data_IF_137283370870
#
_entry.id   IF_137283370870
#
_cell.length_a   1.000
_cell.length_b   1.000
_cell.length_c   1.000
_cell.angle_alpha   90.00
_cell.angle_beta   90.00
_cell.angle_gamma   90.00
#
_symmetry.space_group_name_H-M   'P 1'
#
loop_
_entity.id
_entity.type
_entity.pdbx_description
1 polymer ?
#
# COMPACT_ATOMS: atom_id res chain seq x y z
N UNK A 1 24.33 4.56 -4.19
CA UNK A 1 24.05 5.48 -2.86
C UNK A 1 22.92 5.29 -2.60
N UNK A 2 22.02 5.53 -1.91
CA UNK A 2 20.66 6.20 -1.12
C UNK A 2 20.67 7.56 -1.83
N UNK A 3 19.37 8.37 -2.45
CA UNK A 3 19.27 9.65 -2.22
C UNK A 3 18.71 10.04 -1.21
N UNK A 4 18.90 11.36 -1.19
CA UNK A 4 18.74 12.45 0.07
C UNK A 4 17.22 12.33 0.70
N UNK A 5 16.31 12.25 -0.85
CA UNK A 5 14.72 12.20 -0.78
C UNK A 5 14.50 10.74 0.14
N UNK A 6 14.95 9.84 -0.33
CA UNK A 6 14.59 8.81 0.40
C UNK A 6 15.01 8.45 2.02
N UNK A 7 16.16 8.96 2.08
CA UNK A 7 16.57 8.95 3.71
C UNK A 7 15.39 10.20 4.66
N UNK A 8 15.28 11.02 3.71
CA UNK A 8 13.81 11.70 4.54
C UNK A 8 12.90 11.15 4.53
N UNK A 9 12.19 10.21 3.76
CA UNK A 9 11.36 9.46 3.95
C UNK A 9 11.18 8.50 4.15
N UNK A 10 12.46 7.83 4.59
CA UNK A 10 12.54 6.24 5.41
C UNK A 10 12.26 7.10 7.10
N UNK A 11 13.27 8.26 6.99
CA UNK A 11 13.23 8.84 8.59
C UNK A 11 11.41 9.07 8.77
N UNK A 12 10.93 9.89 8.00
CA UNK A 12 9.87 10.03 8.76
C UNK A 12 8.58 8.94 9.04
N UNK A 13 8.94 7.54 8.14
CA UNK A 13 8.23 6.27 8.64
C UNK A 13 8.75 5.93 9.40
N UNK A 14 9.94 6.02 10.03
CA UNK A 14 10.64 5.51 10.93
C UNK A 14 9.97 6.31 12.56
N UNK A 15 10.11 7.48 12.37
CA UNK A 15 9.21 8.10 13.38
C UNK A 15 7.73 8.03 13.67
N UNK A 16 7.26 7.54 12.71
CA UNK A 16 5.48 7.53 12.39
C UNK A 16 5.27 6.16 12.59
N UNK A 17 6.06 4.77 12.63
CA UNK A 17 5.92 4.06 13.21
C UNK A 17 4.77 3.61 14.21
N UNK A 18 5.05 4.21 15.34
CA UNK A 18 4.64 3.54 16.66
C UNK A 18 3.08 3.89 16.37
N UNK A 19 2.63 5.43 16.04
CA UNK A 19 1.13 5.73 16.02
C UNK A 19 0.48 5.08 14.87
N UNK A 20 1.37 4.74 13.65
CA UNK A 20 0.80 4.28 12.24
C UNK A 20 0.77 2.20 12.73
N UNK A 21 1.57 1.90 13.50
CA UNK A 21 1.30 0.88 13.94
C UNK A 21 -0.25 0.71 14.96
N UNK A 22 -0.64 1.60 16.01
CA UNK A 22 -2.30 1.76 16.75
C UNK A 22 -3.40 1.63 15.54
N UNK A 23 -3.04 2.72 14.30
CA UNK A 23 -4.39 2.36 13.12
C UNK A 23 -4.17 1.23 12.57
N UNK A 24 -2.83 0.46 12.34
CA UNK A 24 -3.48 -1.39 11.80
C UNK A 24 -3.18 -2.22 12.80
N UNK A 25 -3.36 -1.66 13.94
CA UNK A 25 -3.92 -2.42 15.28
C UNK A 25 -5.47 -2.90 15.28
N UNK A 26 -5.78 -1.06 15.54
CA UNK A 26 -7.49 -1.00 15.16
C UNK A 26 -8.43 -1.28 13.70
N UNK A 27 -7.19 -1.64 12.43
CA UNK A 27 -7.43 -2.40 11.48
C UNK A 27 -7.93 -3.93 11.55
N UNK A 28 -6.83 -4.05 12.09
CA UNK A 28 -6.78 -5.91 12.68
C UNK A 28 -8.04 -6.49 13.68
N UNK A 29 -8.31 -5.30 14.81
CA UNK A 29 -9.49 -5.48 15.73
C UNK A 29 -10.86 -5.40 14.63
N UNK A 30 -10.60 -4.68 13.43
CA UNK A 30 -12.20 -4.22 13.05
C UNK A 30 -12.44 -4.91 11.69
N UNK A 31 -14.01 -4.63 11.16
CA UNK A 31 -14.26 -5.09 9.81
C UNK A 31 -13.28 -5.14 8.62
N UNK A 32 -12.31 -4.25 9.25
CA UNK A 32 -11.39 -3.85 7.86
C UNK A 32 -10.59 -5.16 7.57
N UNK A 33 -9.98 -6.13 8.57
CA UNK A 33 -9.35 -7.35 8.56
C UNK A 33 -10.05 -7.94 7.32
N UNK A 34 -11.21 -8.35 7.45
CA UNK A 34 -12.15 -9.79 7.00
C UNK A 34 -12.66 -8.95 5.47
N UNK A 35 -12.77 -7.41 5.62
CA UNK A 35 -13.19 -6.95 4.43
C UNK A 35 -11.49 -6.81 2.93
N UNK A 36 -11.13 -6.97 3.59
CA UNK A 36 -9.19 -6.70 3.19
C UNK A 36 -8.80 -8.18 2.76
N UNK A 37 -9.28 -9.16 3.22
CA UNK A 37 -8.85 -10.41 3.34
C UNK A 37 -9.54 -11.07 2.72
N UNK A 38 -11.02 -10.66 2.33
CA UNK A 38 -11.95 -11.01 1.14
C UNK A 38 -11.43 -10.62 -0.39
N UNK A 39 -11.23 -9.06 -0.35
CA UNK A 39 -10.60 -8.53 -1.58
C UNK A 39 -9.55 -9.27 -2.34
N UNK A 40 -8.78 -8.96 -1.33
CA UNK A 40 -7.33 -9.59 -1.80
C UNK A 40 -7.25 -11.32 -2.45
N UNK A 41 -7.87 -11.66 -1.53
CA UNK A 41 -8.30 -12.86 -1.93
C UNK A 41 -8.92 -13.54 -3.11
N UNK A 42 -10.05 -12.80 -3.59
CA UNK A 42 -10.77 -12.79 -4.84
C UNK A 42 -10.00 -12.34 -5.57
N UNK A 43 -9.06 -11.28 -5.60
CA UNK A 43 -8.12 -11.12 -6.78
C UNK A 43 -7.10 -12.27 -6.98
N UNK A 44 -6.52 -12.73 -6.30
CA UNK A 44 -5.66 -14.38 -6.04
C UNK A 44 -6.74 -15.33 -6.74
N UNK A 45 -7.57 -15.66 -6.46
CA UNK A 45 -8.39 -16.86 -6.56
C UNK A 45 -8.76 -16.73 -8.00
N UNK A 46 -9.24 -15.34 -8.80
CA UNK A 46 -9.21 -15.43 -10.12
C UNK A 46 -8.45 -15.45 -11.42
N UNK A 47 -6.94 -15.65 -10.80
CA UNK A 47 -5.59 -15.98 -11.28
C UNK A 47 -5.38 -17.38 -11.00
N UNK A 48 -5.65 -18.04 -9.75
CA UNK A 48 -5.36 -18.91 -9.56
C UNK A 48 -6.48 -19.84 -8.48
N UNK A 49 -7.13 -19.86 -9.58
CA UNK A 49 -8.63 -21.08 -9.06
C UNK A 49 -8.62 -21.93 -8.35
N UNK A 50 -7.20 -22.79 -8.45
CA UNK A 50 -7.32 -24.22 -7.84
C UNK A 50 -5.90 -24.59 -7.37
N UNK A 51 -5.36 -23.33 -6.86
CA UNK A 51 -5.01 -23.17 -6.09
C UNK A 51 -5.03 -23.13 -4.57
N UNK A 52 -4.15 -23.73 -3.81
CA UNK A 52 -4.39 -23.21 -1.95
C UNK A 52 -3.75 -22.37 -1.60
N UNK A 53 -4.28 -21.46 -1.09
CA UNK A 53 -3.25 -20.60 -0.16
C UNK A 53 -1.79 -20.73 0.41
N UNK A 54 -1.58 -22.26 0.82
CA UNK A 54 -0.29 -22.36 0.94
C UNK A 54 0.35 -22.55 0.13
N UNK A 55 -0.03 -22.43 -1.09
CA UNK A 55 0.98 -22.91 -2.69
C UNK A 55 0.86 -21.89 -3.32
N UNK A 56 0.94 -20.72 -2.67
CA UNK A 56 0.85 -18.82 -3.35
C UNK A 56 2.15 -18.29 -1.98
N UNK A 57 2.83 -18.00 -3.35
CA UNK A 57 4.21 -17.23 -2.61
C UNK A 57 3.98 -15.46 -2.78
N UNK A 58 3.66 -14.69 -1.78
CA UNK A 58 3.48 -13.55 -1.55
C UNK A 58 4.33 -12.55 -1.36
N UNK A 59 4.76 -11.73 -2.22
CA UNK A 59 5.39 -10.40 -1.68
C UNK A 59 4.58 -9.27 -0.86
N UNK A 60 4.81 -8.91 -0.02
CA UNK A 60 4.37 -7.89 0.60
C UNK A 60 5.36 -6.18 0.61
N UNK A 61 4.97 -5.66 -0.19
CA UNK A 61 6.36 -4.68 -0.14
C UNK A 61 5.55 -3.25 0.20
N UNK A 62 6.59 -2.35 1.08
CA UNK A 62 6.14 -1.61 1.60
C UNK A 62 5.23 -2.34 2.68
N UNK A 63 5.56 -3.37 3.51
CA UNK A 63 4.61 -3.71 4.52
C UNK A 63 4.22 -3.03 5.66
N UNK A 64 4.95 -2.05 6.01
CA UNK A 64 4.45 -0.78 7.19
C UNK A 64 4.77 -1.68 8.28
N UNK A 65 3.48 -1.08 9.00
CA UNK A 65 3.18 -2.48 10.34
C UNK A 65 2.69 -3.61 10.07
N UNK A 66 2.87 -4.03 9.17
CA UNK A 66 2.12 -5.60 8.86
C UNK A 66 1.01 -5.95 8.61
N UNK A 67 0.17 -4.86 8.42
CA UNK A 67 -1.37 -5.56 7.75
C UNK A 67 -1.74 -6.54 7.07
N UNK A 68 -1.24 -6.22 6.12
CA UNK A 68 -1.39 -7.27 4.72
C UNK A 68 -0.45 -8.66 4.98
N UNK A 69 0.49 -8.41 5.52
CA UNK A 69 1.43 -9.68 5.88
C UNK A 69 0.62 -10.03 7.37
N UNK A 70 -0.30 -9.80 7.97
CA UNK A 70 -0.74 -10.51 9.13
C UNK A 70 -1.78 -11.69 8.48
N UNK A 71 -3.12 -10.82 7.89
CA UNK A 71 -4.01 -11.32 7.60
C UNK A 71 -3.75 -12.33 6.31
N UNK A 72 -2.90 -11.88 5.29
CA UNK A 72 -2.64 -12.99 4.32
C UNK A 72 -1.90 -14.11 5.07
N UNK A 73 -0.99 -14.36 5.97
CA UNK A 73 -0.30 -14.95 6.61
C UNK A 73 -1.11 -16.29 7.67
N UNK A 74 -2.28 -15.63 7.93
CA UNK A 74 -3.37 -15.65 9.17
C UNK A 74 -4.16 -16.82 8.61
N UNK A 75 -4.75 -16.57 6.86
CA UNK A 75 -5.34 -17.30 5.75
C UNK A 75 -4.52 -18.34 5.00
N UNK A 76 -2.75 -18.19 5.69
CA UNK A 76 -2.52 -19.79 4.79
C UNK A 76 -1.19 -19.39 3.95
N UNK A 77 -1.50 -17.90 3.26
CA UNK A 77 -0.75 -17.60 2.24
C UNK A 77 0.96 -18.10 2.76
N UNK A 78 1.80 -17.86 1.68
CA UNK A 78 3.37 -17.65 1.99
C UNK A 78 3.78 -16.39 2.02
N UNK A 79 4.31 -15.77 3.03
CA UNK A 79 4.61 -13.91 2.86
C UNK A 79 5.60 -14.00 3.36
N UNK A 80 6.15 -12.92 2.14
CA UNK A 80 7.44 -12.56 2.63
C UNK A 80 7.00 -11.11 2.47
N UNK A 81 7.46 -10.39 3.52
CA UNK A 81 7.33 -8.86 3.72
C UNK A 81 8.69 -8.21 4.22
N UNK A 82 8.61 -6.83 3.12
CA UNK A 82 9.77 -5.79 3.21
C UNK A 82 9.42 -4.89 3.19
N UNK A 83 9.80 -3.54 4.14
CA UNK A 83 9.91 -2.65 4.51
C UNK A 83 11.16 -2.04 4.83
N UNK A 84 11.77 -0.41 4.43
CA UNK A 84 13.25 0.31 4.52
C UNK A 84 13.30 0.59 5.88
N UNK A 85 11.93 1.26 6.92
CA UNK A 85 12.18 1.21 7.56
C UNK A 85 12.44 0.57 9.23
N UNK A 86 13.46 0.24 9.74
CA UNK A 86 13.43 -0.90 10.72
C UNK A 86 12.34 -0.97 11.27
N UNK A 87 11.96 0.42 12.03
CA UNK A 87 10.93 0.88 13.06
C UNK A 87 9.39 0.04 12.66
N UNK A 88 9.19 0.29 11.12
CA UNK A 88 7.98 -0.39 10.87
C UNK A 88 8.22 -1.69 10.72
N UNK A 89 9.25 -2.46 10.53
CA UNK A 89 9.20 -4.02 11.09
C UNK A 89 9.26 -4.56 11.97
N UNK A 90 9.79 -3.64 13.29
CA UNK A 90 9.25 -4.15 14.46
C UNK A 90 7.99 -4.21 14.65
N UNK A 91 7.27 -3.04 14.78
CA UNK A 91 6.11 -3.18 14.40
C UNK A 91 5.63 -4.19 13.87
N UNK A 92 5.62 -4.47 12.68
CA UNK A 92 4.90 -5.47 11.96
C UNK A 92 5.31 -6.56 12.97
N UNK A 93 6.40 -7.25 13.02
CA UNK A 93 6.53 -8.41 14.02
C UNK A 93 5.80 -8.49 15.28
N UNK A 94 5.54 -7.35 16.34
CA UNK A 94 4.54 -7.02 17.10
C UNK A 94 3.25 -7.59 16.90
N UNK A 95 2.75 -6.89 15.49
CA UNK A 95 1.50 -6.87 15.30
C UNK A 95 0.48 -8.23 14.90
N UNK A 96 2.23 -9.27 14.30
CA UNK A 96 1.72 -9.97 13.56
C UNK A 96 1.81 -11.33 15.21
N UNK A 97 2.02 -10.83 16.07
CA UNK A 97 1.62 -11.80 17.52
C UNK A 97 1.91 -13.59 16.90
N UNK A 98 1.13 -13.65 17.47
CA UNK A 98 1.06 -15.69 16.94
C UNK A 98 1.47 -16.14 15.40
N UNK A 99 1.85 -14.86 14.65
CA UNK A 99 2.18 -15.52 13.02
C UNK A 99 2.68 -14.99 12.56
N UNK A 100 3.94 -14.13 13.61
CA UNK A 100 5.31 -14.01 13.85
C UNK A 100 6.21 -15.09 12.68
N UNK A 101 5.94 -16.06 13.22
CA UNK A 101 7.04 -17.25 12.25
C UNK A 101 6.96 -17.52 11.13
N UNK A 102 5.29 -17.44 10.67
CA UNK A 102 5.31 -17.87 9.69
C UNK A 102 5.37 -16.35 8.60
N UNK A 103 5.43 -15.15 9.02
CA UNK A 103 6.08 -14.43 7.81
C UNK A 103 7.67 -14.28 7.87
N UNK A 104 8.07 -14.29 6.79
CA UNK A 104 9.57 -14.12 5.83
C UNK A 104 9.77 -12.67 5.99
N UNK A 105 9.95 -11.58 7.13
CA UNK A 105 10.16 -10.04 7.55
C UNK A 105 11.84 -9.56 7.56
N UNK A 106 11.78 -8.82 6.29
CA UNK A 106 12.93 -8.43 5.69
C UNK A 106 13.24 -6.90 5.60
N UNK A 107 14.38 -6.30 6.12
CA UNK A 107 14.74 -4.71 5.78
C UNK A 107 15.36 -4.97 4.23
N UNK A 108 13.90 -4.16 3.87
CA UNK A 108 14.53 -4.03 2.30
C UNK A 108 13.62 -2.87 1.37
N UNK A 109 14.57 -2.12 0.52
CA UNK A 109 13.82 -0.87 -0.46
C UNK A 109 12.76 -1.44 -1.29
N UNK A 110 11.45 -1.39 -0.93
CA UNK A 110 10.74 -2.09 -1.84
C UNK A 110 10.79 -1.30 -3.47
N UNK A 111 11.22 0.00 -3.53
CA UNK A 111 11.77 0.08 -5.09
C UNK A 111 12.61 -0.80 -5.53
N UNK A 112 13.50 -1.48 -4.96
CA UNK A 112 14.64 -2.48 -5.23
C UNK A 112 14.84 -3.91 -5.17
N UNK A 113 13.96 -4.41 -4.74
CA UNK A 113 13.90 -5.83 -3.89
C UNK A 113 14.97 -7.22 -4.44
N UNK A 114 15.45 -7.10 -3.50
CA UNK A 114 17.11 -7.83 -4.33
C UNK A 114 16.50 -9.73 -3.85
N UNK A 115 15.61 -9.31 -4.52
CA UNK A 115 15.00 -11.31 -4.68
C UNK A 115 15.26 -11.75 -6.32
N UNK A 116 15.57 -12.88 -6.52
CA UNK A 116 15.94 -13.69 -7.53
C UNK A 116 14.15 -13.18 -8.83
N UNK A 117 14.51 -13.64 -10.12
CA UNK A 117 13.14 -13.20 -10.56
C UNK A 117 12.66 -14.68 -10.73
N UNK A 118 11.05 -13.98 -10.89
CA UNK A 118 10.13 -15.27 -10.70
C UNK A 118 9.85 -15.81 -9.45
N UNK A 119 10.25 -15.66 -8.11
CA UNK A 119 10.03 -15.67 -6.90
C UNK A 119 8.84 -15.76 -6.49
N UNK A 120 7.71 -14.74 -6.96
CA UNK A 120 6.81 -14.80 -6.24
C UNK A 120 5.21 -15.05 -6.96
N UNK A 121 4.43 -15.99 -6.99
CA UNK A 121 2.72 -15.58 -7.48
C UNK A 121 2.35 -13.87 -7.34
N UNK A 122 2.17 -13.50 -6.69
CA UNK A 122 1.62 -12.21 -6.38
C UNK A 122 3.40 -11.24 -5.67
N UNK A 123 2.63 -9.86 -6.13
CA UNK A 123 3.27 -9.01 -5.03
C UNK A 123 1.69 -7.95 -5.05
N UNK A 124 1.93 -7.54 -3.72
CA UNK A 124 1.43 -6.73 -3.15
C UNK A 124 1.46 -5.46 -2.40
N UNK A 125 1.22 -4.14 -2.83
CA UNK A 125 1.51 -3.09 -1.95
C UNK A 125 0.11 -2.63 -2.26
N UNK A 126 0.58 -1.25 -0.55
CA UNK A 126 -0.70 -0.32 0.19
C UNK A 126 -0.12 1.08 0.08
N UNK A 127 -1.09 2.02 -0.19
CA UNK A 127 -0.28 3.54 0.04
C UNK A 127 1.33 3.57 -0.01
N UNK A 128 2.05 3.00 -0.86
CA UNK A 128 3.15 3.22 -0.93
C UNK A 128 3.79 3.74 -2.68
N UNK A 129 3.07 3.40 -3.63
CA UNK A 129 3.56 3.94 -4.44
C UNK A 129 3.67 5.40 -5.62
N UNK A 130 2.38 6.21 -4.43
CA UNK A 130 2.87 7.51 -4.05
C UNK A 130 3.53 8.28 -3.88
N UNK A 131 4.43 8.02 -2.98
CA UNK A 131 5.81 8.43 -2.15
C UNK A 131 7.04 8.17 -2.44
N UNK A 132 7.16 7.06 -4.12
CA UNK A 132 8.32 6.52 -4.41
C UNK A 132 8.92 7.64 -5.31
N UNK A 133 9.99 7.40 -5.51
CA UNK A 133 11.56 8.28 -6.11
C UNK A 133 10.94 8.06 -7.79
N UNK A 134 11.27 6.44 -7.82
CA UNK A 134 11.16 5.75 -9.26
C UNK A 134 9.70 4.87 -9.08
N UNK A 135 8.57 5.52 -9.43
CA UNK A 135 7.37 4.06 -9.20
C UNK A 135 7.80 3.44 -10.61
N UNK A 136 7.82 3.91 -11.48
CA UNK A 136 8.21 2.94 -13.15
C UNK A 136 8.94 2.16 -12.90
N UNK A 137 10.34 2.40 -12.43
CA UNK A 137 11.44 1.49 -12.55
C UNK A 137 10.82 0.31 -11.10
N UNK A 138 10.36 0.78 -10.15
CA UNK A 138 9.71 0.08 -9.17
C UNK A 138 8.97 -0.77 -9.46
N UNK A 139 7.73 -0.48 -10.64
CA UNK A 139 7.07 -1.49 -11.17
C UNK A 139 7.59 -2.65 -12.22
N UNK A 140 8.78 -1.88 -12.95
CA UNK A 140 9.77 -2.73 -13.57
C UNK A 140 10.33 -4.08 -12.58
N UNK A 141 11.25 -4.03 -11.68
CA UNK A 141 11.41 -4.61 -10.45
C UNK A 141 10.62 -5.32 -9.98
N UNK A 142 9.20 -4.79 -9.34
CA UNK A 142 8.21 -6.00 -9.07
C UNK A 142 7.71 -6.83 -10.12
N UNK A 143 7.68 -6.34 -11.52
CA UNK A 143 7.64 -7.19 -12.67
C UNK A 143 8.72 -8.58 -12.55
N UNK A 144 9.93 -7.73 -12.57
CA UNK A 144 11.20 -8.95 -12.70
C UNK A 144 10.80 -10.00 -11.10
N UNK A 145 10.69 -9.62 -9.88
CA UNK A 145 10.41 -10.80 -9.03
C UNK A 145 8.78 -11.65 -9.64
N UNK A 146 8.35 -11.49 -10.01
CA UNK A 146 6.55 -11.82 -10.23
C UNK A 146 7.37 -13.47 -11.29
N UNK A 147 6.62 -14.52 -10.91
CA UNK A 147 6.22 -15.41 -11.62
C UNK A 147 5.93 -14.79 -13.13
N UNK A 148 6.38 -15.79 -14.45
CA UNK A 148 5.05 -15.73 -15.46
C UNK A 148 3.52 -15.93 -15.17
N UNK A 149 2.72 -15.51 -15.65
CA UNK A 149 1.36 -15.02 -15.09
C UNK A 149 0.76 -15.32 -13.56
N UNK A 150 1.94 -14.14 -12.69
CA UNK A 150 2.33 -13.63 -11.77
C UNK A 150 1.35 -12.54 -12.03
N UNK A 151 0.16 -12.45 -10.30
CA UNK A 151 -0.29 -11.12 -9.87
C UNK A 151 0.21 -9.81 -9.74
N UNK A 152 0.34 -8.74 -9.73
CA UNK A 152 0.42 -7.35 -9.05
C UNK A 152 -0.90 -6.71 -8.65
N UNK A 153 -0.44 -6.19 -7.36
CA UNK A 153 -1.80 -6.01 -7.10
C UNK A 153 -1.46 -4.59 -6.27
N UNK A 154 -1.99 -3.33 -6.75
CA UNK A 154 -1.46 -2.05 -6.17
C UNK A 154 -2.85 -1.53 -5.50
N UNK A 155 -3.21 -0.85 -4.22
CA UNK A 155 -3.69 -0.02 -3.40
C UNK A 155 -3.18 0.92 -3.30
N UNK A 156 -3.79 2.15 -3.90
CA UNK A 156 -3.21 3.55 -3.61
C UNK A 156 -4.30 4.51 -3.94
N UNK A 157 -4.08 5.87 -3.83
CA UNK A 157 -4.90 6.82 -3.53
C UNK A 157 -4.33 7.63 -4.34
N UNK A 158 -4.98 9.48 -4.55
CA UNK A 158 -4.08 10.66 -5.55
C UNK A 158 -4.14 11.40 -4.05
N UNK A 159 -2.48 10.74 -2.98
CA UNK A 159 -2.42 11.90 -1.87
C UNK A 159 -2.09 12.66 -2.35
N UNK A 160 -2.10 13.80 -1.48
CA UNK A 160 -1.85 15.21 -1.59
C UNK A 160 -1.56 16.24 -3.10
N UNK A 161 -2.36 15.57 -3.92
CA UNK A 161 -2.90 16.07 -5.34
C UNK A 161 -3.71 17.43 -4.93
N UNK A 162 -3.97 17.69 -3.81
CA UNK A 162 -4.74 19.21 -3.43
C UNK A 162 -3.60 20.11 -3.52
N UNK A 163 -1.97 19.89 -3.23
CA UNK A 163 -1.10 20.60 -3.39
C UNK A 163 -0.93 21.36 -4.66
N UNK A 164 -1.47 20.91 -5.76
CA UNK A 164 -1.23 21.34 -6.71
C UNK A 164 -2.64 22.07 -7.79
N UNK A 165 -3.69 21.17 -7.18
CA UNK A 165 -5.20 21.88 -7.21
C UNK A 165 -5.65 22.58 -6.66
N UNK A 166 -6.46 23.55 -7.15
CA UNK A 166 -7.37 24.40 -5.94
C UNK A 166 -8.87 23.65 -5.48
N UNK A 167 -9.09 22.94 -6.50
CA UNK A 167 -10.88 22.29 -5.97
C UNK A 167 -10.59 21.30 -5.00
N UNK A 168 -9.47 20.26 -5.61
CA UNK A 168 -8.66 19.56 -4.39
C UNK A 168 -8.54 20.11 -3.61
N UNK A 169 -8.42 20.97 -3.19
CA UNK A 169 -7.79 22.03 -2.00
C UNK A 169 -8.83 21.90 -1.14
N UNK A 170 -9.91 22.56 -2.03
CA UNK A 170 -10.93 22.48 -1.60
C UNK A 170 -11.95 21.37 -1.10
N UNK A 171 -11.88 20.45 -2.02
CA UNK A 171 -12.59 19.21 -1.17
C UNK A 171 -11.90 18.76 -0.16
N UNK A 172 -10.45 18.56 0.54
CA UNK A 172 -9.83 18.25 1.34
C UNK A 172 -10.53 18.89 2.23
N UNK A 173 -10.05 20.51 2.22
CA UNK A 173 -10.81 21.11 3.59
C UNK A 173 -12.22 21.04 3.90
N UNK A 174 -12.84 20.64 3.14
CA UNK A 174 -14.52 19.97 3.73
C UNK A 174 -14.36 18.90 4.10
N UNK A 175 -13.58 17.71 3.29
CA UNK A 175 -13.48 16.71 4.34
C UNK A 175 -12.95 16.83 5.98
N UNK A 176 -11.86 17.68 6.22
CA UNK A 176 -11.52 18.21 7.59
C UNK A 176 -12.03 18.58 8.49
N UNK A 177 -13.79 19.79 7.54
CA UNK A 177 -14.71 19.94 8.58
C UNK A 177 -16.00 18.85 8.44
N UNK A 178 -16.15 18.11 7.16
CA UNK A 178 -16.66 16.89 7.78
C UNK A 178 -16.56 15.92 9.13
N UNK A 179 -15.28 15.76 9.08
CA UNK A 179 -14.52 14.97 10.47
C UNK A 179 -14.96 15.49 11.44
N UNK A 180 -14.86 16.82 11.28
CA UNK A 180 -15.21 17.61 13.08
C UNK A 180 -16.51 17.93 13.38
N UNK A 181 -17.15 18.30 12.41
CA UNK A 181 -18.95 17.98 12.66
C UNK A 181 -19.69 16.42 13.30
N UNK A 182 -18.68 15.43 13.02
CA UNK A 182 -18.88 14.48 13.25
C UNK A 182 -18.21 14.04 14.42
N UNK A 183 -17.91 14.78 15.21
CA UNK A 183 -16.34 14.46 16.35
C UNK A 183 -15.78 13.41 16.19
N UNK A 184 -15.37 13.51 14.93
CA UNK A 184 -14.66 11.44 14.57
C UNK A 184 -12.71 12.21 14.80
N UNK A 185 -11.82 11.12 14.70
CA UNK A 185 -10.60 11.39 14.93
C UNK A 185 -9.90 11.42 13.60
N UNK A 186 -9.36 12.49 13.05
CA UNK A 186 -8.98 13.35 12.34
C UNK A 186 -7.73 12.84 12.06
N UNK A 187 -7.48 11.70 11.03
CA UNK A 187 -6.25 11.00 10.60
C UNK A 187 -4.93 11.70 10.03
N UNK A 188 -5.16 13.05 9.57
CA UNK A 188 -4.36 14.13 8.65
C UNK A 188 -3.64 14.52 10.18
N UNK A 189 -4.36 15.53 11.06
CA UNK A 189 -3.54 15.71 12.12
C UNK A 189 -3.01 15.35 13.59
N UNK A 190 -3.51 14.21 13.27
CA UNK A 190 -2.85 12.97 14.03
C UNK A 190 -0.86 12.60 13.55
N UNK A 191 -0.61 13.95 12.59
CA UNK A 191 0.27 12.98 11.90
C UNK A 191 1.31 14.81 11.57
N UNK A 192 2.86 14.35 11.28
CA UNK A 192 3.71 15.75 10.98
C UNK A 192 3.17 15.97 9.48
N UNK A 193 1.97 16.49 8.78
CA UNK A 193 1.57 16.84 7.64
C UNK A 193 2.32 17.79 6.60
N UNK A 194 2.90 19.02 7.80
CA UNK A 194 4.20 19.34 6.70
C UNK A 194 4.74 18.55 6.63
N UNK A 195 5.75 18.14 7.25
CA UNK A 195 6.71 17.00 7.10
C UNK A 195 6.46 16.14 5.66
N UNK A 196 5.31 15.43 5.42
CA UNK A 196 4.96 14.62 4.68
C UNK A 196 4.42 15.17 3.77
N UNK A 197 3.92 16.81 3.35
CA UNK A 197 3.55 17.66 2.68
C UNK A 197 4.92 18.05 1.80
N UNK A 198 6.04 18.35 2.78
CA UNK A 198 7.26 18.58 2.22
C UNK A 198 7.73 17.12 1.01
N UNK A 199 7.70 16.35 1.77
CA UNK A 199 7.99 15.13 0.92
C UNK A 199 6.71 15.13 -0.56
N UNK A 200 6.27 15.13 0.06
CA UNK A 200 4.92 14.88 -1.09
C UNK A 200 5.25 15.39 -2.61
N UNK A 201 5.92 17.20 -2.19
CA UNK A 201 5.82 18.39 -3.29
C UNK A 201 7.36 17.48 -3.63
N UNK A 202 7.64 16.28 -3.48
CA UNK A 202 9.38 15.95 -4.16
C UNK A 202 9.70 14.71 -4.98
N UNK A 203 8.29 14.06 -5.30
CA UNK A 203 7.82 12.95 -5.27
C UNK A 203 7.31 13.05 -6.66
N UNK A 204 7.16 12.04 -8.05
CA UNK A 204 7.10 12.27 -9.12
C UNK A 204 5.16 12.41 -9.50
N UNK A 205 4.98 11.32 -8.60
CA UNK A 205 3.34 11.24 -8.26
C UNK A 205 2.48 12.20 -8.05
N UNK A 206 2.75 13.25 -6.98
CA UNK A 206 1.98 14.03 -6.37
C UNK A 206 1.65 15.08 -7.79
N UNK A 207 0.15 15.30 -8.22
CA UNK A 207 0.21 16.13 -9.46
C UNK A 207 -0.25 15.47 -10.44
N UNK A 208 -0.44 14.18 -10.51
CA UNK A 208 -0.45 13.06 -11.33
C UNK A 208 -1.62 12.82 -11.33
N UNK A 209 -2.43 12.45 -12.36
CA UNK A 209 -3.82 11.75 -12.02
C UNK A 209 -3.50 10.35 -11.99
N UNK A 210 -4.25 9.88 -10.91
CA UNK A 210 -4.05 8.25 -11.09
C UNK A 210 -5.29 7.39 -10.76
N UNK A 211 -5.81 6.62 -11.60
CA UNK A 211 -5.10 5.57 -12.11
C UNK A 211 -4.29 5.23 -13.05
N UNK A 212 -4.74 6.39 -13.92
CA UNK A 212 -4.83 6.47 -15.75
C UNK A 212 -3.13 6.17 -15.65
N UNK A 213 -2.14 7.06 -14.88
CA UNK A 213 -0.45 6.79 -15.02
C UNK A 213 0.20 5.32 -15.03
N UNK A 214 -0.93 4.50 -13.97
CA UNK A 214 -0.36 3.37 -14.06
C UNK A 214 -0.62 2.63 -14.90
N UNK A 215 -1.50 2.58 -15.21
CA UNK A 215 -2.35 1.47 -16.35
C UNK A 215 -1.36 2.14 -17.22
N UNK A 216 -0.95 3.13 -18.09
CA UNK A 216 0.04 3.10 -19.45
C UNK A 216 1.59 2.56 -18.71
N UNK A 217 1.84 2.96 -17.76
CA UNK A 217 3.39 2.36 -17.31
C UNK A 217 3.05 0.97 -16.85
N UNK A 218 2.13 0.19 -16.58
CA UNK A 218 2.24 -1.22 -16.93
C UNK A 218 2.15 -1.93 -18.21
N UNK A 219 1.74 -1.07 -18.88
CA UNK A 219 1.11 -1.38 -20.70
C UNK A 219 2.84 -1.19 -21.17
N UNK A 220 3.18 -0.25 -21.13
CA UNK A 220 4.91 -0.31 -21.13
C UNK A 220 6.01 -0.97 -20.96
N UNK A 221 5.66 -1.64 -19.76
CA UNK A 221 6.48 -2.57 -19.07
C UNK A 221 5.87 -3.73 -19.71
N UNK A 222 4.64 -4.16 -20.93
CA UNK A 222 4.19 -5.83 -20.85
C UNK A 222 3.44 -6.22 -20.16
N UNK A 223 2.67 -5.48 -19.05
CA UNK A 223 1.94 -6.50 -17.89
C UNK A 223 0.99 -6.18 -19.00
N UNK A 224 -0.24 -7.47 -18.68
CA UNK A 224 -1.68 -8.13 -19.29
C UNK A 224 -2.37 -7.98 -18.42
N UNK A 225 -3.67 -7.99 -18.89
CA UNK A 225 -4.93 -8.10 -18.09
C UNK A 225 -5.35 -6.64 -16.68
N UNK A 226 -4.75 -5.59 -17.22
CA UNK A 226 -4.40 -4.44 -16.77
C UNK A 226 -5.90 -3.95 -15.99
N UNK A 227 -6.40 -3.63 -14.84
CA UNK A 227 -7.58 -3.52 -14.33
C UNK A 227 -7.28 -2.50 -13.35
N UNK A 228 -8.59 -1.00 -13.39
CA UNK A 228 -8.51 -0.34 -12.15
C UNK A 228 -9.60 -0.44 -11.92
N UNK A 229 -9.99 -0.59 -10.65
CA UNK A 229 -10.81 -0.50 -9.64
C UNK A 229 -11.23 0.53 -8.86
N UNK A 230 -11.64 1.63 -8.70
CA UNK A 230 -11.61 3.59 -8.31
C UNK A 230 -12.97 3.37 -7.13
N UNK A 231 -13.15 1.99 -6.98
CA UNK A 231 -14.01 1.80 -6.43
C UNK A 231 -14.05 1.07 -5.19
N UNK A 232 -13.10 0.37 -4.81
CA UNK A 232 -12.74 -0.88 -3.71
C UNK A 232 -12.35 -0.40 -2.74
N UNK A 233 -11.96 1.08 -2.15
CA UNK A 233 -12.45 1.56 -0.87
C UNK A 233 -13.92 1.25 0.14
N UNK A 234 -15.25 1.50 -0.95
CA UNK A 234 -16.37 1.31 -0.79
C UNK A 234 -16.22 0.14 -0.19
N UNK A 235 -15.72 -1.33 -0.37
CA UNK A 235 -15.58 -2.26 0.55
C UNK A 235 -14.55 -2.66 1.50
N UNK A 236 -13.47 -1.99 1.31
CA UNK A 236 -12.35 -2.10 1.96
C UNK A 236 -12.48 -0.67 3.38
N UNK A 237 -12.74 -0.11 3.19
CA UNK A 237 -12.53 1.21 4.13
C UNK A 237 -13.50 0.88 5.07
N UNK A 238 -13.50 1.40 6.64
CA UNK A 238 -14.30 2.07 7.38
C UNK A 238 -14.99 2.80 7.06
N UNK A 239 -16.22 3.39 7.94
CA UNK A 239 -16.90 4.42 7.84
C UNK A 239 -16.46 5.46 7.92
N UNK A 240 -15.23 5.62 8.94
CA UNK A 240 -14.36 6.72 9.60
C UNK A 240 -13.51 7.16 8.52
N UNK A 241 -12.88 5.99 7.74
CA UNK A 241 -12.27 6.26 6.49
C UNK A 241 -12.48 7.37 5.59
N UNK A 242 -13.86 6.61 5.48
CA UNK A 242 -14.44 7.23 4.22
C UNK A 242 -15.51 8.60 4.08
N UNK A 243 -15.02 9.20 5.64
CA UNK A 243 -15.70 10.30 5.96
C UNK A 243 -14.30 11.61 5.44
N UNK A 244 -12.91 10.54 6.42
CA UNK A 244 -11.60 11.40 6.59
C UNK A 244 -10.86 11.36 5.42
N UNK A 245 -11.48 10.19 4.03
CA UNK A 245 -10.30 10.24 2.93
C UNK A 245 -11.44 10.60 1.48
N UNK A 246 -12.84 11.17 1.98
CA UNK A 246 -13.70 10.96 0.60
C UNK A 246 -13.26 11.82 -0.43
N UNK A 247 -12.36 13.01 -0.75
CA UNK A 247 -11.77 13.11 -1.92
C UNK A 247 -10.61 12.49 -2.52
N UNK A 248 -10.16 11.81 -1.51
CA UNK A 248 -8.67 10.96 -2.20
C UNK A 248 -9.33 9.40 -2.02
N UNK A 249 -10.41 9.16 -2.98
CA UNK A 249 -10.63 7.69 -2.67
C UNK A 249 -9.55 6.74 -3.29
N UNK A 250 -9.75 5.67 -2.77
CA UNK A 250 -8.31 4.87 -3.10
C UNK A 250 -9.10 4.07 -4.19
N UNK A 251 -8.38 3.48 -5.58
CA UNK A 251 -8.05 2.77 -6.43
C UNK A 251 -7.44 1.64 -6.15
N UNK A 252 -7.51 0.33 -6.70
CA UNK A 252 -7.10 -0.72 -6.80
C UNK A 252 -6.71 -0.83 -8.43
N UNK A 253 -5.14 -1.03 -8.88
CA UNK A 253 -4.70 -1.65 -10.04
C UNK A 253 -4.66 -3.39 -9.96
N UNK A 254 -5.05 -4.27 -10.93
CA UNK A 254 -4.80 -5.74 -10.78
C UNK A 254 -4.27 -5.82 -12.41
N UNK A 255 -3.02 -6.11 -12.44
CA UNK A 255 -2.24 -6.26 -13.80
C UNK A 255 -1.26 -7.99 -13.45
N UNK A 256 -1.04 -8.70 -14.90
CA UNK A 256 -0.68 -10.14 -14.67
C UNK A 256 0.72 -9.68 -15.85
N UNK A 257 1.93 -10.77 -15.16
CA UNK A 257 3.25 -10.76 -15.40
C UNK A 257 2.85 -11.25 -17.15
#
# INVERSE_FOLDING_TARGET
>A
MTSALFEVNKKYWTDRAPSYSQVNQEELAGCQRSNWLREISRQIQMVYPNRAPQEITVLDAGTGPGFFAVILAEAGYKVTAIDAAPAMLAEAKRNAGPWQEAIDFRLMDAQKPTFTAESFDVVLSRNLTWVLEDPEQTYGNWRHVLKPGGLLLNFDANWYNYLYDADLKQQYEQDRRNVQQNDLEDHYLSTDINAMEAIALQVPLTGIQRPHWDIRTLEKLRMRSITADVSVWQRVWSPVEKINYASTPMFMIAAIK
#
